data_IF_408639518826
#
_entry.id   IF_408639518826
#
_cell.length_a   1.000
_cell.length_b   1.000
_cell.length_c   1.000
_cell.angle_alpha   90.00
_cell.angle_beta   90.00
_cell.angle_gamma   90.00
#
_symmetry.space_group_name_H-M   'P 1'
#
loop_
_entity.id
_entity.type
_entity.pdbx_description
1 polymer ?
#
# COMPACT_ATOMS: atom_id res chain seq x y z
N UNK A 1 -5.00 16.58 -22.90
CA UNK A 1 -4.83 15.53 -23.59
C UNK A 1 -4.20 13.89 -22.26
N UNK A 2 -4.78 12.90 -22.47
CA UNK A 2 -4.21 12.27 -21.48
C UNK A 2 -2.94 11.87 -21.71
N UNK A 3 -1.81 11.73 -21.03
CA UNK A 3 -0.58 11.37 -20.81
C UNK A 3 0.01 9.82 -21.37
N UNK A 4 0.35 9.71 -22.33
CA UNK A 4 0.05 8.01 -23.31
C UNK A 4 1.43 7.85 -22.56
N UNK A 5 2.39 8.76 -22.10
CA UNK A 5 3.29 7.76 -20.71
C UNK A 5 2.86 7.53 -19.18
N UNK A 6 1.78 8.46 -18.73
CA UNK A 6 1.28 8.17 -17.91
C UNK A 6 0.06 6.72 -17.89
N UNK A 7 -0.54 6.88 -19.11
CA UNK A 7 -1.07 6.00 -19.19
C UNK A 7 -0.41 4.43 -19.60
N UNK A 8 0.81 4.24 -20.49
CA UNK A 8 1.33 3.00 -20.81
C UNK A 8 2.39 2.48 -19.16
N UNK A 9 2.31 3.62 -17.96
CA UNK A 9 3.06 3.35 -16.65
C UNK A 9 1.95 2.57 -15.84
N UNK A 10 0.81 3.23 -16.43
CA UNK A 10 -0.38 2.37 -15.32
C UNK A 10 -0.95 1.40 -15.82
N UNK A 11 -0.99 0.81 -17.05
CA UNK A 11 -1.43 -0.48 -18.29
C UNK A 11 -0.31 -1.56 -17.41
N UNK A 12 0.92 -0.93 -17.69
CA UNK A 12 2.73 -2.03 -16.95
C UNK A 12 2.25 -1.92 -15.47
N UNK A 13 1.64 -1.51 -15.00
CA UNK A 13 1.26 -1.70 -13.22
C UNK A 13 -0.06 -2.61 -12.69
N UNK A 14 -0.73 -2.39 -13.69
CA UNK A 14 -2.07 -3.32 -13.51
C UNK A 14 -1.91 -4.90 -14.44
N UNK A 15 -0.83 -4.76 -15.68
CA UNK A 15 -0.56 -5.97 -16.04
C UNK A 15 0.51 -6.77 -14.99
N UNK A 16 1.52 -6.09 -14.59
CA UNK A 16 2.40 -6.48 -13.44
C UNK A 16 1.48 -7.07 -12.09
N UNK A 17 0.67 -6.56 -11.62
CA UNK A 17 0.04 -7.02 -10.36
C UNK A 17 -0.56 -8.16 -10.91
N UNK A 18 -1.30 -8.35 -11.97
CA UNK A 18 -1.73 -9.81 -12.71
C UNK A 18 -0.78 -10.71 -12.83
N UNK A 19 0.39 -9.98 -13.32
CA UNK A 19 1.42 -11.52 -13.40
C UNK A 19 1.82 -12.05 -11.93
N UNK A 20 2.08 -11.26 -11.05
CA UNK A 20 2.43 -11.20 -9.83
C UNK A 20 1.55 -12.48 -9.20
N UNK A 21 0.36 -11.78 -8.82
CA UNK A 21 -1.33 -12.90 -9.04
C UNK A 21 -0.49 -14.43 -9.37
N UNK A 22 -0.64 -14.26 -11.27
CA UNK A 22 -0.98 -15.54 -11.63
C UNK A 22 0.37 -16.43 -10.95
N UNK A 23 1.93 -15.81 -10.62
CA UNK A 23 2.76 -16.50 -10.22
C UNK A 23 2.83 -17.08 -8.78
N UNK A 24 1.84 -16.23 -8.16
CA UNK A 24 1.42 -16.96 -6.67
C UNK A 24 0.31 -17.95 -6.76
N UNK A 25 -0.62 -17.79 -7.46
CA UNK A 25 -1.52 -18.74 -7.97
C UNK A 25 -0.88 -20.25 -8.32
N UNK A 26 0.23 -20.03 -8.87
CA UNK A 26 0.72 -21.19 -9.60
C UNK A 26 1.73 -21.91 -8.59
N UNK A 27 2.50 -20.95 -7.90
CA UNK A 27 3.64 -21.07 -6.43
C UNK A 27 2.88 -20.99 -5.46
N UNK A 28 2.49 -21.39 -4.77
CA UNK A 28 1.73 -21.16 -3.62
C UNK A 28 2.68 -20.48 -2.51
N UNK A 29 2.44 -19.29 -1.83
CA UNK A 29 3.30 -19.52 -1.03
C UNK A 29 3.43 -19.64 0.36
N UNK A 30 4.38 -20.35 0.98
CA UNK A 30 3.79 -20.76 2.69
C UNK A 30 4.82 -20.18 3.18
N UNK A 31 4.12 -19.58 4.62
CA UNK A 31 5.20 -19.04 5.84
C UNK A 31 5.88 -17.87 5.30
N UNK A 32 5.49 -16.64 4.33
CA UNK A 32 5.84 -16.41 3.88
C UNK A 32 5.31 -14.66 3.81
N UNK A 33 6.35 -13.56 3.75
CA UNK A 33 5.79 -12.39 4.04
C UNK A 33 6.08 -11.51 2.69
N UNK A 34 5.41 -10.85 1.93
CA UNK A 34 5.07 -9.88 1.08
C UNK A 34 5.35 -8.21 1.39
N UNK A 35 6.21 -7.76 0.97
CA UNK A 35 6.73 -6.31 1.84
C UNK A 35 7.10 -5.62 0.15
N UNK A 36 6.38 -4.34 0.43
CA UNK A 36 7.04 -3.48 -0.82
C UNK A 36 6.17 -1.86 -1.11
N UNK A 37 6.06 -1.30 -1.70
CA UNK A 37 5.20 -0.02 -2.13
C UNK A 37 4.76 -0.64 -3.33
N UNK A 38 3.48 -1.09 -2.84
CA UNK A 38 2.73 -1.16 -4.33
C UNK A 38 1.88 -0.28 -5.34
N UNK A 39 2.30 1.08 -4.36
CA UNK A 39 1.86 2.16 -4.91
C UNK A 39 0.47 2.22 -5.24
N UNK A 40 -0.54 1.33 -4.57
CA UNK A 40 -2.11 1.71 -4.56
C UNK A 40 -2.49 1.82 -2.98
N UNK A 41 -3.15 2.46 -2.77
CA UNK A 41 -4.13 2.75 -1.38
C UNK A 41 -5.39 2.29 -1.51
N UNK A 42 -5.79 0.97 -1.07
CA UNK A 42 -6.95 -0.09 -1.35
C UNK A 42 -8.04 0.08 -0.40
N UNK A 43 -8.02 0.88 0.79
CA UNK A 43 -9.31 1.48 1.39
C UNK A 43 -9.39 2.79 1.42
N UNK A 44 -10.82 2.73 1.52
CA UNK A 44 -11.18 4.75 1.99
C UNK A 44 -10.37 5.47 2.93
N UNK A 45 -10.03 4.45 3.44
CA UNK A 45 -9.03 5.23 4.88
C UNK A 45 -7.08 5.04 4.69
N UNK A 46 -7.43 4.76 3.76
CA UNK A 46 -5.52 5.11 3.16
C UNK A 46 -5.08 6.14 2.05
N UNK A 47 -6.21 6.85 2.16
CA UNK A 47 -6.10 8.08 1.36
C UNK A 47 -6.91 9.27 2.31
N UNK A 48 -5.83 10.06 2.66
CA UNK A 48 -6.82 11.69 2.86
C UNK A 48 -8.22 12.10 2.44
N UNK A 49 -8.77 12.10 1.24
CA UNK A 49 -10.12 12.25 0.49
C UNK A 49 -9.99 11.20 -0.27
N UNK A 50 -11.26 10.18 0.07
CA UNK A 50 -11.41 8.98 -0.82
C UNK A 50 -11.96 9.75 -2.37
N UNK A 51 -13.13 11.01 -2.13
CA UNK A 51 -13.95 11.21 -3.20
C UNK A 51 -12.95 12.27 -4.26
N UNK A 52 -12.21 12.86 -3.81
CA UNK A 52 -11.09 13.70 -4.41
C UNK A 52 -10.10 12.81 -4.81
N UNK A 53 -9.97 11.65 -4.57
CA UNK A 53 -8.77 10.86 -4.89
C UNK A 53 -9.07 9.24 -5.96
N UNK A 54 -10.54 9.30 -6.12
CA UNK A 54 -11.08 8.23 -6.87
C UNK A 54 -10.79 8.37 -7.95
N UNK A 55 -10.41 9.43 -8.77
CA UNK A 55 -10.20 8.80 -10.00
C UNK A 55 -8.18 9.43 -10.60
N UNK A 56 -7.77 9.33 -9.24
CA UNK A 56 -6.03 9.68 -9.06
C UNK A 56 -5.18 8.05 -9.08
N UNK A 57 -4.25 8.14 -9.82
CA UNK A 57 -3.04 7.22 -9.67
C UNK A 57 -3.13 6.68 -8.28
N UNK A 58 -3.49 5.49 -7.77
CA UNK A 58 -2.88 5.01 -6.47
C UNK A 58 -4.27 4.83 -5.50
N UNK A 59 -5.24 5.40 -6.19
CA UNK A 59 -6.59 5.04 -5.89
C UNK A 59 -7.83 4.84 -6.71
N UNK A 60 -7.35 4.62 -8.02
CA UNK A 60 -8.65 4.45 -9.20
C UNK A 60 -9.06 3.23 -8.36
N UNK A 61 -10.87 2.88 -8.98
CA UNK A 61 -11.30 1.47 -8.57
C UNK A 61 -10.64 0.45 -9.19
N UNK A 62 -10.24 0.73 -10.56
CA UNK A 62 -9.72 -0.51 -11.50
C UNK A 62 -8.20 -0.95 -10.58
N UNK A 63 -7.39 -0.10 -9.84
CA UNK A 63 -6.38 -0.39 -9.16
C UNK A 63 -6.69 -1.27 -8.21
N UNK A 64 -7.69 -0.14 -7.08
CA UNK A 64 -7.69 -1.16 -5.75
C UNK A 64 -8.53 -2.36 -6.41
N UNK A 65 -9.17 -2.63 -7.01
CA UNK A 65 -10.12 -3.47 -7.13
C UNK A 65 -8.95 -4.93 -7.59
N UNK A 66 -8.29 -4.62 -8.44
CA UNK A 66 -7.33 -5.49 -8.97
C UNK A 66 -6.30 -6.04 -7.70
N UNK A 67 -6.05 -4.87 -6.81
CA UNK A 67 -4.82 -5.46 -5.62
C UNK A 67 -6.00 -6.46 -4.37
N UNK A 68 -7.17 -6.22 -4.72
CA UNK A 68 -8.44 -6.57 -3.43
C UNK A 68 -8.12 -7.74 -3.88
N UNK A 69 -7.95 -8.06 -5.44
CA UNK A 69 -8.65 -9.58 -6.00
C UNK A 69 -6.88 -10.41 -5.97
N UNK A 70 -6.23 -9.72 -5.99
CA UNK A 70 -4.70 -10.51 -5.76
C UNK A 70 -4.60 -10.88 -4.20
N UNK A 71 -4.88 -10.02 -3.26
CA UNK A 71 -4.83 -9.94 -1.83
C UNK A 71 -6.14 -11.74 -1.35
N UNK A 72 -7.52 -11.54 -2.32
CA UNK A 72 -7.92 -12.13 -1.70
C UNK A 72 -7.53 -13.43 -1.95
N UNK A 73 -7.55 -13.59 -3.58
CA UNK A 73 -7.03 -15.09 -4.06
C UNK A 73 -5.92 -15.79 -3.64
N UNK A 74 -5.03 -15.15 -3.18
CA UNK A 74 -4.13 -15.34 -2.37
C UNK A 74 -3.80 -15.51 -1.12
N UNK A 75 -5.19 -15.45 -0.31
CA UNK A 75 -5.31 -15.38 1.20
C UNK A 75 -4.51 -14.23 1.55
N UNK A 76 -3.55 -13.47 1.55
CA UNK A 76 -2.29 -12.21 2.19
C UNK A 76 -3.59 -11.82 3.31
N UNK A 77 -3.04 -11.99 4.15
CA UNK A 77 -3.56 -10.57 5.43
C UNK A 77 -2.59 -9.47 5.89
N UNK A 78 -3.21 -8.67 5.28
CA UNK A 78 -2.52 -7.00 5.28
C UNK A 78 -2.24 -6.65 6.95
N UNK A 79 -0.96 -7.21 7.55
CA UNK A 79 -0.50 -6.77 8.75
C UNK A 79 -0.74 -5.67 9.40
N UNK A 80 -0.77 -4.55 8.97
CA UNK A 80 -0.97 -3.02 9.21
C UNK A 80 -2.22 -3.17 9.58
N UNK A 81 -3.28 -3.65 8.92
CA UNK A 81 -4.81 -2.86 9.23
C UNK A 81 -5.39 -3.96 10.15
N UNK A 82 -4.88 -5.32 10.68
CA UNK A 82 -5.42 -6.30 11.78
C UNK A 82 -4.54 -5.79 12.29
N UNK A 83 -3.40 -5.06 13.05
CA UNK A 83 -3.61 -4.16 14.19
C UNK A 83 -4.03 -2.79 14.25
N UNK A 84 -4.24 -2.18 13.11
CA UNK A 84 -4.76 -0.86 13.13
C UNK A 84 -5.77 -1.14 12.11
N UNK A 85 -7.36 -1.70 12.50
CA UNK A 85 -8.23 -1.52 11.90
C UNK A 85 -8.84 -0.78 11.26
N UNK A 86 -8.88 0.67 12.05
CA UNK A 86 -10.02 1.98 11.82
C UNK A 86 -8.33 3.05 11.75
N UNK A 87 -9.49 4.12 10.84
CA UNK A 87 -8.32 5.59 10.96
C UNK A 87 -7.50 5.54 9.89
N UNK A 88 -7.21 6.71 9.30
CA UNK A 88 -5.86 7.46 8.39
C UNK A 88 -4.83 7.03 8.79
N UNK A 89 -3.86 6.02 8.41
CA UNK A 89 -2.49 6.37 8.76
C UNK A 89 -1.84 6.32 7.21
N UNK A 90 -0.77 6.70 6.95
CA UNK A 90 -0.03 7.27 5.86
C UNK A 90 1.21 6.67 5.69
N UNK A 91 1.79 6.29 4.75
CA UNK A 91 3.40 5.89 4.46
C UNK A 91 3.80 6.52 3.40
N UNK A 92 3.58 7.84 3.17
CA UNK A 92 3.63 8.45 1.87
C UNK A 92 3.11 10.13 1.92
N UNK A 93 4.00 10.64 1.41
CA UNK A 93 3.08 12.59 1.23
C UNK A 93 4.15 13.06 0.45
N UNK A 94 3.29 13.60 -0.51
CA UNK A 94 4.48 14.66 -1.87
C UNK A 94 5.18 14.85 -1.48
N UNK A 95 6.29 15.30 -1.90
CA UNK A 95 7.03 16.62 -1.49
C UNK A 95 6.42 18.11 -1.69
N UNK A 96 5.86 17.99 -2.88
CA UNK A 96 4.57 19.59 -3.10
C UNK A 96 4.19 19.94 -1.78
N UNK A 97 3.68 19.12 -1.06
CA UNK A 97 3.08 19.45 0.61
C UNK A 97 4.03 19.83 1.33
N UNK A 98 4.33 20.97 1.13
CA UNK A 98 5.85 21.74 2.00
C UNK A 98 5.31 21.40 3.83
N UNK A 99 3.97 21.72 4.09
CA UNK A 99 2.73 21.54 4.95
C UNK A 99 2.30 20.05 5.56
N UNK A 100 3.56 19.02 4.94
CA UNK A 100 2.86 17.67 5.17
C UNK A 100 2.16 17.23 6.55
N UNK A 101 3.05 17.79 7.56
CA UNK A 101 1.85 17.00 8.73
C UNK A 101 0.76 18.05 9.26
N UNK A 102 0.82 19.45 8.56
CA UNK A 102 -0.66 20.32 8.88
C UNK A 102 -1.37 20.01 8.08
N UNK A 103 -1.15 19.73 6.70
CA UNK A 103 -1.85 19.16 6.04
C UNK A 103 -2.74 17.50 5.74
N UNK A 104 -1.54 17.31 6.10
CA UNK A 104 -1.67 15.67 6.53
C UNK A 104 -2.44 14.62 4.78
N UNK A 105 -2.05 15.10 3.73
CA UNK A 105 -2.43 15.02 2.58
C UNK A 105 -1.65 13.42 1.68
N UNK A 106 -1.42 12.44 3.03
CA UNK A 106 -1.39 11.47 2.55
C UNK A 106 -1.82 9.98 2.27
N UNK A 107 -1.11 9.27 1.80
CA UNK A 107 -2.00 7.78 1.32
C UNK A 107 -0.92 6.84 2.25
N UNK A 108 -1.36 5.37 2.68
CA UNK A 108 -0.96 4.27 2.77
C UNK A 108 -0.27 3.45 1.50
N UNK A 109 0.87 3.73 1.00
CA UNK A 109 1.51 3.06 -0.39
C UNK A 109 2.03 1.59 -0.31
N UNK A 110 2.91 1.38 0.93
CA UNK A 110 3.78 0.52 1.51
C UNK A 110 2.92 0.13 2.34
N UNK A 111 3.08 -1.68 2.39
CA UNK A 111 2.39 -2.68 2.64
C UNK A 111 3.23 -3.79 3.46
N UNK A 112 3.01 -4.46 4.15
CA UNK A 112 3.23 -5.97 4.48
C UNK A 112 1.79 -6.79 4.77
N UNK A 113 2.33 -7.45 4.04
CA UNK A 113 0.79 -8.97 4.10
C UNK A 113 1.96 -10.26 4.10
N UNK A 114 1.43 -11.03 4.50
CA UNK A 114 1.38 -12.07 5.12
C UNK A 114 1.00 -13.42 4.89
N UNK A 115 1.17 -14.42 4.36
CA UNK A 115 0.38 -15.50 4.27
C UNK A 115 -0.47 -15.98 5.80
N UNK A 116 -1.64 -16.68 5.49
CA UNK A 116 -2.36 -16.86 6.96
C UNK A 116 -1.66 -18.11 8.13
N UNK A 117 -0.79 -18.64 7.05
CA UNK A 117 0.18 -19.95 8.61
C UNK A 117 1.29 -19.04 9.06
N UNK A 118 1.44 -17.60 9.04
CA UNK A 118 2.78 -17.03 8.92
C UNK A 118 2.10 -15.42 9.61
N UNK A 119 0.41 -15.83 10.10
CA UNK A 119 -0.01 -14.31 10.81
C UNK A 119 -0.02 -14.16 12.61
N UNK A 120 0.73 -14.62 12.75
CA UNK A 120 1.27 -14.26 13.77
C UNK A 120 2.16 -13.15 14.17
N UNK A 121 1.68 -11.95 14.15
CA UNK A 121 2.61 -10.81 14.48
C UNK A 121 2.09 -10.22 16.02
N UNK A 122 3.45 -9.61 16.55
CA UNK A 122 3.05 -8.94 17.67
C UNK A 122 2.62 -7.56 17.32
N UNK A 123 2.93 -6.65 16.63
CA UNK A 123 2.62 -5.32 16.42
C UNK A 123 2.73 -5.04 14.72
N UNK A 124 2.61 -3.73 14.34
CA UNK A 124 2.70 -3.29 12.87
C UNK A 124 2.33 -1.86 13.50
N UNK A 125 3.13 -0.90 12.83
CA UNK A 125 3.08 0.24 12.96
C UNK A 125 3.70 1.39 11.55
N UNK A 126 3.50 2.86 11.79
CA UNK A 126 4.08 3.71 10.42
C UNK A 126 4.83 4.80 11.36
N UNK A 127 6.62 4.77 11.16
CA UNK A 127 7.40 5.68 11.66
C UNK A 127 6.80 6.99 10.48
N UNK A 128 6.23 7.94 11.18
CA UNK A 128 5.64 8.82 10.26
C UNK A 128 6.39 10.61 10.63
N UNK A 129 6.82 10.06 12.05
CA UNK A 129 8.03 11.20 12.42
C UNK A 129 9.33 11.25 11.67
N UNK A 130 9.74 10.14 10.86
CA UNK A 130 10.82 10.05 10.14
C UNK A 130 10.57 11.15 8.65
N UNK A 131 9.45 11.85 8.49
CA UNK A 131 9.48 12.62 7.15
C UNK A 131 9.57 13.90 8.00
N UNK A 132 10.20 13.87 9.00
CA UNK A 132 10.64 15.56 9.47
C UNK A 132 11.95 15.27 9.55
N UNK A 133 12.64 14.73 9.10
CA UNK A 133 14.26 14.63 9.04
C UNK A 133 15.07 15.30 7.96
N UNK A 134 15.53 15.44 8.58
CA UNK A 134 16.81 16.55 7.31
C UNK A 134 16.77 16.13 5.67
N UNK A 135 16.22 16.49 4.47
CA UNK A 135 16.21 15.83 3.40
C UNK A 135 15.59 14.37 3.26
N UNK A 136 14.13 14.07 4.13
CA UNK A 136 13.56 12.95 4.02
C UNK A 136 13.23 12.24 3.19
N UNK A 137 13.15 11.37 2.67
CA UNK A 137 12.53 10.32 2.04
C UNK A 137 10.59 11.19 1.56
N UNK A 138 10.26 10.87 1.08
CA UNK A 138 8.84 10.76 0.69
C UNK A 138 7.58 9.74 1.12
N UNK A 139 8.38 8.72 1.45
CA UNK A 139 7.92 7.31 2.18
C UNK A 139 8.53 7.16 3.74
N UNK A 140 7.57 7.03 4.49
CA UNK A 140 8.24 6.51 5.81
C UNK A 140 8.37 5.18 5.70
N UNK A 141 9.00 4.31 7.14
CA UNK A 141 9.00 2.59 7.32
C UNK A 141 7.70 2.88 7.77
N UNK A 142 7.32 1.70 7.27
CA UNK A 142 6.33 0.67 7.87
C UNK A 142 6.62 -0.49 8.99
N UNK A 143 6.60 -0.83 9.66
CA UNK A 143 7.45 -1.83 10.97
C UNK A 143 6.37 -2.37 11.39
N UNK A 144 6.58 -4.34 10.76
CA UNK A 144 5.84 -5.20 11.51
C UNK A 144 6.87 -6.27 12.42
N UNK A 145 6.44 -6.84 13.62
CA UNK A 145 6.88 -7.20 14.69
C UNK A 145 6.37 -8.48 14.90
N UNK A 146 6.94 -9.50 14.53
CA UNK A 146 6.95 -11.38 14.51
C UNK A 146 7.60 -12.08 15.81
N UNK A 147 6.69 -12.79 16.77
CA UNK A 147 7.36 -13.97 16.82
C UNK A 147 7.57 -15.08 16.80
N UNK A 148 9.08 -15.35 16.22
CA UNK A 148 9.64 -16.46 15.53
C UNK A 148 9.13 -17.91 16.55
#
# INVERSE_FOLDING_TARGET
IPDINLNKKFNFKLEYIREVEKFFNLNKPVKSILVGDLNIAPEIDDVWDHKKLLNVVSHTPHEVNLLKEFQANGAWVDIFRKHNPEGKHFSWWSYRSKDWKLSNRGRRLDHIWVTEDFKKSLNCYILSNLRDWERPSDHVPVVAEFKI
#
